data_IF_507853907320
#
_entry.id   IF_507853907320
#
_cell.length_a   1.000
_cell.length_b   1.000
_cell.length_c   1.000
_cell.angle_alpha   90.00
_cell.angle_beta   90.00
_cell.angle_gamma   90.00
#
_symmetry.space_group_name_H-M   'P 1'
#
loop_
_entity.id
_entity.type
_entity.pdbx_description
1 polymer ?
#
# COMPACT_ATOMS: atom_id res chain seq x y z
N UNK A 1 -3.38 1.67 -16.95
CA UNK A 1 -2.98 1.26 -15.22
C UNK A 1 -1.35 0.97 -15.47
N UNK A 2 -0.96 1.54 -14.83
CA UNK A 2 0.91 1.40 -14.76
C UNK A 2 1.40 -0.12 -14.45
N UNK A 3 2.15 -1.07 -14.17
CA UNK A 3 2.74 -2.08 -14.42
C UNK A 3 2.61 -2.01 -12.34
N UNK A 4 2.83 -0.88 -11.36
CA UNK A 4 3.40 -1.03 -10.20
C UNK A 4 1.70 -0.98 -9.68
N UNK A 5 0.64 -0.56 -10.05
CA UNK A 5 -0.81 -0.37 -9.91
C UNK A 5 -1.32 -2.05 -9.47
N UNK A 6 -1.04 -2.97 -11.00
CA UNK A 6 -1.51 -4.21 -10.90
C UNK A 6 -0.81 -5.22 -9.87
N UNK A 7 0.88 -4.15 -9.44
CA UNK A 7 1.77 -5.58 -8.41
C UNK A 7 0.90 -5.11 -7.03
N UNK A 8 0.01 -3.90 -6.97
CA UNK A 8 0.17 -3.66 -5.51
C UNK A 8 -1.19 -4.02 -5.39
N UNK A 9 -1.93 -4.38 -6.32
CA UNK A 9 -3.41 -5.17 -6.27
C UNK A 9 -3.26 -6.33 -5.98
N UNK A 10 -2.52 -7.29 -7.04
CA UNK A 10 -1.72 -8.36 -6.18
C UNK A 10 -1.51 -8.53 -4.77
N UNK A 11 -0.63 -7.81 -4.57
CA UNK A 11 -0.25 -7.61 -2.92
C UNK A 11 -1.10 -7.72 -2.11
N UNK A 12 -1.62 -6.54 -2.16
CA UNK A 12 -3.25 -6.16 -1.41
C UNK A 12 -4.21 -7.25 -1.22
N UNK A 13 -4.87 -7.99 -2.51
CA UNK A 13 -5.16 -9.24 -2.42
C UNK A 13 -4.69 -10.65 -1.69
N UNK A 14 -3.35 -11.08 -1.94
CA UNK A 14 -2.78 -11.29 -1.40
C UNK A 14 -2.63 -11.42 0.65
N UNK A 15 -2.94 -10.41 1.13
CA UNK A 15 -2.48 -10.44 2.03
C UNK A 15 -3.99 -9.95 3.04
N UNK A 16 -4.49 -9.59 2.40
CA UNK A 16 -6.24 -9.20 2.78
C UNK A 16 -6.25 -7.62 2.91
N UNK A 17 -5.60 -7.05 2.28
CA UNK A 17 -5.47 -5.24 3.07
C UNK A 17 -6.97 -5.17 2.39
N UNK A 18 -7.94 -4.01 3.81
CA UNK A 18 -9.11 -3.86 2.97
C UNK A 18 -8.70 -2.38 2.40
N UNK A 19 -9.62 -1.91 1.85
CA UNK A 19 -9.37 -1.08 0.48
C UNK A 19 -9.24 0.65 0.94
N UNK A 20 -9.37 0.81 2.04
CA UNK A 20 -8.45 1.94 3.18
C UNK A 20 -7.32 2.34 3.21
N UNK A 21 -6.89 0.98 3.69
CA UNK A 21 -5.64 0.51 3.64
C UNK A 21 -4.89 0.70 2.23
N UNK A 22 -5.34 -0.27 1.73
CA UNK A 22 -4.94 -0.48 0.05
C UNK A 22 -4.58 0.88 -0.40
N UNK A 23 -5.73 1.77 -0.23
CA UNK A 23 -4.91 2.88 -0.84
C UNK A 23 -3.97 3.60 -0.48
N UNK A 24 -3.29 3.41 0.79
CA UNK A 24 -2.09 4.06 1.40
C UNK A 24 -0.78 2.94 0.31
N UNK A 25 -0.78 2.25 0.06
CA UNK A 25 -0.08 0.86 -0.33
C UNK A 25 1.64 1.96 -1.15
N UNK A 26 0.24 2.46 -2.59
CA UNK A 26 1.49 3.20 -3.38
C UNK A 26 2.63 4.14 -2.88
N UNK A 27 1.87 5.12 -1.62
CA UNK A 27 2.36 5.71 -0.78
C UNK A 27 4.00 5.10 0.07
N UNK A 28 3.32 4.27 0.80
CA UNK A 28 4.14 3.29 1.55
C UNK A 28 5.17 2.75 1.06
N UNK A 29 4.94 2.05 -0.47
CA UNK A 29 6.22 1.18 -0.98
C UNK A 29 6.98 2.37 -1.77
N UNK A 30 6.58 3.60 -2.07
CA UNK A 30 7.65 4.15 -2.64
C UNK A 30 8.67 4.59 -1.86
N UNK A 31 7.94 5.28 -0.09
CA UNK A 31 9.07 5.36 0.49
C UNK A 31 9.30 4.51 0.99
N UNK A 32 9.03 3.38 1.31
CA UNK A 32 10.67 2.05 1.80
C UNK A 32 11.31 1.91 0.51
N UNK A 33 11.00 1.73 -0.38
CA UNK A 33 11.52 1.44 -1.36
C UNK A 33 13.12 2.29 -1.44
N UNK A 34 12.95 3.48 -1.69
CA UNK A 34 13.46 5.24 -1.16
C UNK A 34 14.12 4.71 -0.26
N UNK A 35 14.09 4.80 1.27
CA UNK A 35 14.95 3.98 2.61
C UNK A 35 15.99 2.99 2.54
N UNK A 36 15.20 1.74 1.80
CA UNK A 36 16.19 0.90 0.82
C UNK A 36 17.20 0.59 -0.51
N UNK A 37 17.04 1.78 -1.03
CA UNK A 37 17.95 1.98 -2.19
C UNK A 37 17.43 0.72 -3.35
N UNK A 38 16.00 0.47 -2.82
CA UNK A 38 14.95 -0.47 -4.11
C UNK A 38 14.32 0.69 -5.35
N UNK A 39 13.54 -0.08 -5.79
CA UNK A 39 12.45 0.31 -6.91
C UNK A 39 11.20 0.02 -6.38
N UNK A 40 9.82 0.96 -6.21
CA UNK A 40 9.38 0.47 -5.62
C UNK A 40 8.36 -1.27 -6.42
N UNK A 41 8.72 -1.70 -7.34
CA UNK A 41 7.95 -2.75 -8.47
C UNK A 41 8.95 -3.82 -7.65
N UNK A 42 10.12 -3.40 -6.95
CA UNK A 42 11.07 -4.59 -6.58
C UNK A 42 10.76 -4.80 -5.45
N UNK A 43 10.49 -4.05 -4.55
CA UNK A 43 9.91 -3.47 -3.27
C UNK A 43 8.35 -5.00 -2.78
N UNK A 44 7.88 -4.24 -3.52
CA UNK A 44 6.14 -4.74 -4.22
C UNK A 44 6.56 -6.35 -3.95
N UNK A 45 7.64 -6.58 -5.13
CA UNK A 45 7.41 -8.48 -5.65
C UNK A 45 8.57 -8.88 -4.46
N UNK A 46 9.21 -8.28 -3.92
CA UNK A 46 9.99 -9.11 -2.27
C UNK A 46 8.87 -9.76 -1.37
N UNK A 47 8.34 -8.06 -1.03
CA UNK A 47 6.76 -8.38 -0.20
C UNK A 47 6.23 -9.41 -0.42
N UNK A 48 6.00 -9.50 -1.82
CA UNK A 48 4.25 -10.24 -1.95
C UNK A 48 5.48 -11.64 -2.01
N UNK A 49 5.95 -11.80 -2.66
CA UNK A 49 6.24 -13.27 -2.83
C UNK A 49 7.83 -14.14 -2.62
N UNK A 50 8.61 -12.71 -2.03
CA UNK A 50 9.73 -13.05 -1.37
C UNK A 50 9.85 -13.84 0.08
N UNK A 51 9.59 -12.35 0.83
CA UNK A 51 9.62 -12.66 2.03
C UNK A 51 8.21 -12.12 2.75
N UNK A 52 7.76 -12.93 3.07
CA UNK A 52 6.26 -13.01 3.82
C UNK A 52 6.29 -11.93 5.35
N UNK A 53 7.39 -11.77 5.84
CA UNK A 53 7.05 -10.92 7.06
C UNK A 53 7.71 -10.21 6.61
N UNK A 54 8.34 -9.39 5.74
CA UNK A 54 8.35 -7.96 4.84
C UNK A 54 6.68 -7.12 3.85
N UNK A 55 6.76 -8.36 3.96
CA UNK A 55 4.62 -8.43 3.30
C UNK A 55 3.75 -7.88 4.37
N UNK A 56 4.15 -8.74 5.82
CA UNK A 56 3.23 -8.35 7.24
C UNK A 56 3.76 -6.89 7.51
N UNK A 57 4.98 -6.84 7.24
CA UNK A 57 5.24 -5.44 8.07
C UNK A 57 5.20 -4.75 7.18
N UNK A 58 5.16 -4.27 5.64
CA UNK A 58 4.55 -2.98 4.84
C UNK A 58 2.80 -3.21 5.19
N UNK A 59 2.12 -3.88 5.33
CA UNK A 59 0.51 -3.99 5.53
C UNK A 59 0.46 -3.11 7.13
N UNK A 60 1.57 -3.34 7.83
CA UNK A 60 1.37 -2.46 9.73
C UNK A 60 1.29 -0.89 9.13
N UNK A 61 2.37 -0.80 8.38
CA UNK A 61 2.94 0.23 7.79
C UNK A 61 1.59 0.96 7.07
N UNK A 62 1.07 0.41 6.06
CA UNK A 62 -0.01 1.01 5.40
C UNK A 62 -1.36 1.10 6.61
N UNK A 63 -1.45 0.36 7.09
CA UNK A 63 -2.76 0.12 8.54
C UNK A 63 -2.06 1.56 9.45
N UNK A 64 -1.11 1.88 9.73
CA UNK A 64 -0.94 2.79 10.50
C UNK A 64 -1.26 4.23 10.06
N UNK A 65 -0.02 4.13 8.69
CA UNK A 65 -0.52 5.59 8.04
C UNK A 65 -2.22 6.03 7.63
N UNK A 66 -3.34 4.72 7.28
CA UNK A 66 -4.60 4.89 7.13
C UNK A 66 -5.12 5.05 7.70
N UNK A 67 -4.70 4.78 9.67
CA UNK A 67 -5.34 5.20 10.78
C UNK A 67 -4.81 6.51 11.47
N UNK A 68 -3.84 6.84 10.84
CA UNK A 68 -3.63 8.68 10.76
C UNK A 68 -4.82 9.65 10.61
N UNK A 69 -5.04 10.91 11.18
CA UNK A 69 -5.46 11.55 10.74
C UNK A 69 -5.78 11.90 9.33
N UNK A 70 -4.27 12.14 8.93
CA UNK A 70 -4.25 12.12 7.23
C UNK A 70 -5.38 11.11 6.19
N UNK A 71 -5.24 10.17 6.97
CA UNK A 71 -4.91 8.48 6.17
C UNK A 71 -6.78 8.33 6.51
N UNK A 72 -7.32 8.99 7.57
CA UNK A 72 -8.92 8.78 7.30
C UNK A 72 -9.19 10.30 7.00
N UNK A 73 -8.65 11.13 6.53
CA UNK A 73 -9.30 12.72 6.00
C UNK A 73 -9.25 12.05 4.03
N UNK A 74 -7.85 11.80 4.39
CA UNK A 74 -8.12 11.14 2.53
C UNK A 74 -9.16 9.77 2.01
N UNK A 75 -9.30 8.95 3.18
CA UNK A 75 -10.25 7.95 2.44
C UNK A 75 -11.24 8.66 2.59
N UNK A 76 -12.44 9.71 3.65
CA UNK A 76 -13.38 10.34 3.53
C UNK A 76 -13.63 10.84 2.35
N UNK A 77 -12.36 11.75 1.28
CA UNK A 77 -12.60 12.50 0.99
C UNK A 77 -12.70 11.74 -0.79
N UNK A 78 -11.96 10.36 -0.44
CA UNK A 78 -12.39 9.40 -1.76
C UNK A 78 -13.53 8.99 -1.77
N UNK A 79 -14.61 8.74 -0.43
CA UNK A 79 -15.75 8.29 -0.71
C UNK A 79 -16.59 9.09 -0.62
N UNK A 80 -16.56 10.62 -0.72
CA UNK A 80 -16.92 11.41 -1.33
C UNK A 80 -17.22 12.02 -2.23
N UNK A 81 -15.97 11.61 -3.42
CA UNK A 81 -15.82 11.55 -5.13
C UNK A 81 -16.73 10.65 -5.78
N UNK A 82 -16.48 9.42 -4.76
CA UNK A 82 -17.42 8.13 -5.67
C UNK A 82 -18.34 8.03 -5.26
N UNK A 83 -19.08 8.76 -4.42
CA UNK A 83 -20.50 8.86 -3.97
C UNK A 83 -21.03 10.27 -4.88
N UNK A 84 -20.49 10.55 -4.70
CA UNK A 84 -21.26 12.08 -5.58
C UNK A 84 -21.43 12.18 -7.00
#
# INVERSE_FOLDING_TARGET
>A
MSVLVNEIEVFATRFGVPPAVAMMLPAVFNQGAEEVGMTAAELVKLATYGEEELGHYMVTIAEEAANSDAGKEAWAEFEEKMNG
#
